data_IF_308261407938
#
_entry.id   IF_308261407938
#
_cell.length_a   1.000
_cell.length_b   1.000
_cell.length_c   1.000
_cell.angle_alpha   90.00
_cell.angle_beta   90.00
_cell.angle_gamma   90.00
#
_symmetry.space_group_name_H-M   'P 1'
#
loop_
_entity.id
_entity.type
_entity.pdbx_description
1 polymer ?
#
# COMPACT_ATOMS: atom_id res chain seq x y z
N UNK A 1 20.40 -7.54 6.97
CA UNK A 1 19.70 -6.78 8.48
C UNK A 1 19.86 -5.24 8.12
N UNK A 2 21.34 -4.66 8.41
CA UNK A 2 22.13 -3.74 8.68
C UNK A 2 22.00 -2.80 7.47
N UNK A 3 22.23 -3.58 6.69
CA UNK A 3 22.28 -2.99 5.24
C UNK A 3 21.06 -2.74 4.55
N UNK A 4 20.19 -3.44 4.77
CA UNK A 4 18.73 -3.14 4.08
C UNK A 4 17.76 -2.44 5.15
N UNK A 5 17.76 -2.22 6.21
CA UNK A 5 17.37 -0.92 7.25
C UNK A 5 18.53 0.17 6.52
N UNK A 6 19.54 0.32 6.43
CA UNK A 6 20.08 1.42 6.06
C UNK A 6 19.67 1.93 4.46
N UNK A 7 19.38 0.97 3.63
CA UNK A 7 18.55 1.28 2.40
C UNK A 7 17.23 1.61 3.18
N UNK A 8 16.65 1.03 3.76
CA UNK A 8 15.02 1.68 4.07
C UNK A 8 14.94 2.98 4.42
N UNK A 9 15.93 3.59 5.20
CA UNK A 9 16.53 5.44 5.61
C UNK A 9 16.72 5.80 4.37
N UNK A 10 17.43 5.70 3.53
CA UNK A 10 18.12 6.46 2.51
C UNK A 10 17.09 6.42 1.85
N UNK A 11 16.32 5.72 1.53
CA UNK A 11 15.14 5.28 0.32
C UNK A 11 13.92 6.15 0.68
N UNK A 12 13.71 6.15 2.00
CA UNK A 12 12.64 7.40 2.81
C UNK A 12 13.01 8.68 2.64
N UNK A 13 13.82 9.08 3.24
CA UNK A 13 14.66 10.01 3.04
C UNK A 13 14.51 10.59 1.79
N UNK A 14 15.15 9.84 0.57
CA UNK A 14 14.85 10.21 -1.08
C UNK A 14 13.42 10.42 -1.08
N UNK A 15 12.13 9.80 -0.90
CA UNK A 15 11.17 9.66 -1.14
C UNK A 15 10.30 10.43 -0.62
N UNK A 16 10.55 11.29 0.77
CA UNK A 16 10.40 12.31 1.29
C UNK A 16 10.79 13.61 0.39
N UNK A 17 12.11 13.80 0.17
CA UNK A 17 12.32 14.77 -0.90
C UNK A 17 11.29 14.89 -1.99
N UNK A 18 10.99 13.90 -2.56
CA UNK A 18 10.58 13.93 -3.82
C UNK A 18 8.84 13.60 -3.81
N UNK A 19 8.47 13.60 -2.72
CA UNK A 19 7.16 14.38 -2.52
C UNK A 19 6.76 15.62 -2.24
N UNK A 20 7.73 16.00 -1.76
CA UNK A 20 7.83 17.63 -1.03
C UNK A 20 8.21 18.10 -2.19
N UNK A 21 9.10 17.81 -3.30
CA UNK A 21 9.68 18.60 -4.39
C UNK A 21 8.48 18.35 -5.35
N UNK A 22 7.73 17.11 -5.64
CA UNK A 22 6.73 17.41 -6.88
C UNK A 22 5.36 17.99 -6.53
N UNK A 23 4.86 17.67 -4.97
CA UNK A 23 3.81 18.85 -4.68
C UNK A 23 3.99 19.84 -4.55
N UNK A 24 5.42 20.86 -4.48
CA UNK A 24 6.14 22.39 -5.00
C UNK A 24 5.68 22.59 -6.62
N UNK A 25 6.48 21.62 -6.95
CA UNK A 25 6.43 21.69 -8.39
C UNK A 25 5.20 21.75 -9.19
N UNK A 26 3.74 21.09 -9.09
CA UNK A 26 3.28 20.53 -9.15
C UNK A 26 2.13 21.96 -9.12
N UNK A 27 2.11 22.66 -7.93
CA UNK A 27 1.25 23.47 -7.22
C UNK A 27 2.20 25.19 -7.82
N UNK A 28 2.99 25.18 -7.95
CA UNK A 28 4.05 26.24 -9.09
C UNK A 28 3.51 26.30 -10.86
N UNK A 29 3.15 24.98 -10.98
CA UNK A 29 2.83 24.18 -12.34
C UNK A 29 1.62 24.59 -12.52
N UNK A 30 0.36 24.56 -11.84
CA UNK A 30 -1.01 24.93 -11.83
C UNK A 30 -1.24 26.54 -11.57
N UNK A 31 -0.39 27.46 -11.08
CA UNK A 31 -0.30 28.48 -10.83
C UNK A 31 -0.37 28.84 -12.63
N UNK A 32 1.01 28.66 -13.34
CA UNK A 32 0.91 29.33 -14.85
C UNK A 32 0.04 28.76 -15.60
N UNK A 33 -0.13 26.93 -15.22
CA UNK A 33 -0.84 26.44 -16.77
C UNK A 33 -1.94 25.52 -16.29
N UNK A 34 -2.74 25.37 -15.59
CA UNK A 34 -4.04 24.44 -15.16
C UNK A 34 -3.94 23.44 -16.10
N UNK A 35 -3.85 23.51 -17.42
CA UNK A 35 -4.28 22.63 -18.44
C UNK A 35 -3.06 21.49 -18.73
N UNK A 36 -1.91 22.23 -18.74
CA UNK A 36 -0.13 21.35 -18.40
C UNK A 36 -0.10 20.60 -17.44
N UNK A 37 -0.49 20.81 -15.86
CA UNK A 37 -0.74 20.26 -14.87
C UNK A 37 -1.21 18.81 -15.19
N UNK A 38 -2.58 19.19 -15.45
CA UNK A 38 -3.31 18.10 -15.46
C UNK A 38 -3.30 17.17 -16.72
N UNK A 39 -2.31 17.78 -17.57
CA UNK A 39 -1.94 16.30 -18.30
C UNK A 39 -0.60 15.83 -17.84
N UNK A 40 0.22 16.43 -17.18
CA UNK A 40 1.41 15.59 -15.85
C UNK A 40 0.42 14.93 -15.08
N UNK A 41 -0.56 15.38 -14.32
CA UNK A 41 -1.10 14.70 -13.37
C UNK A 41 -1.71 13.13 -13.85
N UNK A 42 -2.37 13.17 -15.51
CA UNK A 42 -3.05 11.91 -16.19
C UNK A 42 -1.84 11.04 -16.40
N UNK A 43 -0.60 11.65 -16.95
CA UNK A 43 0.26 10.14 -17.26
C UNK A 43 1.07 10.18 -16.11
N UNK A 44 0.89 11.03 -14.83
CA UNK A 44 1.47 9.95 -13.79
C UNK A 44 0.62 9.17 -13.30
N UNK A 45 -0.81 9.25 -13.37
CA UNK A 45 -1.90 8.47 -12.80
C UNK A 45 -1.81 7.05 -13.36
N UNK A 46 -1.33 7.41 -15.25
CA UNK A 46 -1.24 6.17 -15.89
C UNK A 46 -0.21 5.00 -15.52
N UNK A 47 1.03 5.70 -14.83
CA UNK A 47 2.17 5.14 -14.08
C UNK A 47 1.58 3.98 -12.88
N UNK A 48 0.59 4.81 -12.44
CA UNK A 48 0.31 4.40 -11.01
C UNK A 48 -1.10 3.86 -11.22
N UNK A 49 -2.00 3.13 -12.49
CA UNK A 49 -2.44 2.89 -12.34
C UNK A 49 -4.40 3.54 -11.73
N UNK A 50 -4.11 4.64 -11.94
CA UNK A 50 -5.06 5.68 -11.26
C UNK A 50 -5.93 6.20 -12.26
N UNK A 51 -5.70 5.97 -13.80
CA UNK A 51 -6.78 5.99 -15.08
C UNK A 51 -7.15 5.02 -15.46
N UNK A 52 -6.87 4.31 -14.77
CA UNK A 52 -7.43 2.60 -15.42
C UNK A 52 -8.74 2.13 -14.84
N UNK A 53 -9.25 2.91 -13.94
CA UNK A 53 -10.41 2.36 -13.14
C UNK A 53 -11.52 3.57 -13.47
N UNK A 54 -12.28 3.15 -14.11
CA UNK A 54 -13.22 3.74 -15.35
C UNK A 54 -14.55 4.45 -14.19
N UNK A 55 -14.34 4.11 -12.74
CA UNK A 55 -14.78 4.53 -11.22
C UNK A 55 -14.61 5.96 -10.63
N UNK A 56 -13.29 5.93 -11.14
CA UNK A 56 -11.96 7.16 -10.89
C UNK A 56 -11.81 8.11 -11.50
N UNK A 57 -12.64 9.29 -11.19
CA UNK A 57 -12.31 10.29 -12.29
C UNK A 57 -11.14 11.44 -11.75
N UNK A 58 -10.43 12.03 -12.79
CA UNK A 58 -9.37 12.53 -12.20
C UNK A 58 -9.88 13.56 -11.16
N UNK A 59 -10.61 14.27 -11.26
CA UNK A 59 -11.55 15.00 -9.98
C UNK A 59 -11.48 14.74 -8.61
N UNK A 60 -12.17 13.26 -8.67
CA UNK A 60 -11.47 12.42 -7.62
C UNK A 60 -10.18 12.42 -7.02
N UNK A 61 -8.60 12.33 -7.58
CA UNK A 61 -7.64 12.04 -7.30
C UNK A 61 -6.89 12.89 -7.43
N UNK A 62 -6.90 13.68 -9.07
CA UNK A 62 -5.87 14.51 -9.49
C UNK A 62 -5.36 15.71 -8.38
N UNK A 63 -6.76 16.69 -7.53
CA UNK A 63 -5.97 17.38 -6.69
C UNK A 63 -5.10 16.84 -5.51
N UNK A 64 -5.42 15.69 -5.31
CA UNK A 64 -4.70 14.79 -4.14
C UNK A 64 -3.27 15.03 -4.62
N UNK A 65 -2.57 15.29 -5.38
CA UNK A 65 -1.15 15.82 -5.94
C UNK A 65 -0.48 17.14 -5.24
N UNK A 66 -1.70 18.07 -5.17
CA UNK A 66 -1.49 19.33 -4.96
C UNK A 66 -1.69 19.73 -3.66
N UNK A 67 -2.50 18.29 -2.96
CA UNK A 67 -3.08 18.30 -1.22
C UNK A 67 -2.08 18.37 -0.19
N UNK A 68 -2.03 19.32 0.77
CA UNK A 68 -1.18 19.11 2.44
C UNK A 68 -1.27 17.78 2.44
N UNK A 69 -2.57 16.67 2.38
CA UNK A 69 -3.24 15.73 2.64
C UNK A 69 -2.04 14.54 2.07
N UNK A 70 -1.78 14.63 1.24
CA UNK A 70 -0.65 13.84 0.11
C UNK A 70 0.64 13.83 1.22
N UNK A 71 1.32 15.30 1.15
CA UNK A 71 2.71 15.24 1.90
C UNK A 71 2.22 14.24 3.55
N UNK A 72 1.00 14.69 4.02
CA UNK A 72 0.86 14.32 5.51
C UNK A 72 0.67 12.94 6.01
N UNK A 73 -0.11 12.31 4.98
CA UNK A 73 -0.19 10.75 4.92
C UNK A 73 1.32 10.20 4.53
N UNK A 74 1.72 10.56 3.34
CA UNK A 74 2.86 9.83 3.12
C UNK A 74 4.06 10.27 3.78
N UNK A 75 4.18 11.35 4.74
CA UNK A 75 5.03 11.44 5.51
C UNK A 75 4.82 10.63 6.92
N UNK A 76 3.38 10.16 7.46
CA UNK A 76 3.14 9.35 8.43
C UNK A 76 3.59 7.98 7.77
N UNK A 77 2.96 7.35 6.84
CA UNK A 77 3.83 6.49 6.24
C UNK A 77 4.80 5.83 6.14
N UNK A 78 5.82 7.42 5.84
CA UNK A 78 7.28 6.78 5.61
C UNK A 78 8.08 6.63 7.64
N UNK A 79 7.36 7.83 8.15
CA UNK A 79 7.53 7.03 9.83
C UNK A 79 7.33 5.83 10.27
N UNK A 80 6.23 5.68 9.81
CA UNK A 80 5.63 3.66 10.12
C UNK A 80 6.53 2.94 9.58
N UNK A 81 6.80 2.82 8.17
CA UNK A 81 8.00 2.47 7.19
C UNK A 81 8.81 2.30 7.91
N UNK A 82 9.48 3.19 8.69
CA UNK A 82 11.01 2.75 9.65
C UNK A 82 11.01 1.18 10.57
N UNK A 83 9.82 1.19 11.38
CA UNK A 83 9.50 -0.20 11.99
C UNK A 83 9.45 -1.20 11.51
N UNK A 84 10.05 -0.99 9.97
CA UNK A 84 9.50 -2.75 8.99
C UNK A 84 10.36 -3.70 9.43
N UNK A 85 10.11 -5.46 9.79
CA UNK A 85 11.12 -6.19 10.12
C UNK A 85 10.61 -7.37 8.85
N UNK A 86 10.20 -7.59 8.09
CA UNK A 86 9.87 -8.09 6.78
C UNK A 86 10.70 -7.47 6.04
N UNK A 87 11.94 -8.71 5.61
CA UNK A 87 13.02 -8.52 4.66
C UNK A 87 13.51 -9.26 3.20
N UNK A 88 13.63 -9.83 2.32
CA UNK A 88 13.79 -10.59 1.43
C UNK A 88 15.08 -11.44 2.32
N UNK A 89 14.73 -13.22 2.50
CA UNK A 89 15.47 -13.73 2.93
C UNK A 89 15.53 -13.99 4.37
N UNK A 90 14.64 -13.25 5.20
CA UNK A 90 14.57 -13.28 6.25
C UNK A 90 13.46 -14.29 6.94
N UNK A 91 12.52 -14.44 8.21
CA UNK A 91 11.45 -15.08 8.54
C UNK A 91 10.60 -13.85 8.25
N UNK A 92 9.23 -14.45 8.41
CA UNK A 92 8.05 -13.68 7.89
C UNK A 92 7.79 -12.84 9.00
N UNK A 93 7.31 -11.67 9.65
CA UNK A 93 7.49 -11.54 10.89
C UNK A 93 5.97 -11.89 11.34
N UNK A 94 5.47 -12.53 12.44
CA UNK A 94 4.31 -12.99 13.16
C UNK A 94 3.70 -11.64 13.47
N UNK A 95 2.35 -11.87 13.13
CA UNK A 95 1.51 -10.60 14.17
C UNK A 95 0.12 -11.04 14.36
N UNK A 96 -0.59 -10.66 15.06
CA UNK A 96 -1.96 -10.94 15.73
C UNK A 96 -2.60 -10.21 14.63
N UNK A 97 -3.79 -10.53 14.17
CA UNK A 97 -4.86 -10.41 13.32
C UNK A 97 -6.10 -10.55 13.24
N UNK A 98 -7.11 -9.88 12.98
CA UNK A 98 -8.62 -10.25 13.70
C UNK A 98 -9.19 -11.05 12.57
N UNK A 99 -9.92 -12.14 12.87
CA UNK A 99 -11.30 -12.60 11.65
C UNK A 99 -12.63 -12.04 11.76
N UNK A 100 -13.02 -12.29 10.00
CA UNK A 100 -14.38 -11.67 10.19
C UNK A 100 -15.76 -11.57 11.12
N UNK A 101 -15.46 -13.12 12.03
CA UNK A 101 -16.29 -13.34 12.87
C UNK A 101 -15.37 -13.21 14.37
N UNK A 102 -14.93 -11.53 14.44
CA UNK A 102 -14.14 -10.86 15.90
C UNK A 102 -12.89 -12.20 16.65
N UNK A 103 -12.37 -12.91 15.78
CA UNK A 103 -11.38 -14.06 16.63
C UNK A 103 -10.26 -13.16 16.28
N UNK A 104 -9.50 -13.54 17.71
CA UNK A 104 -8.29 -13.12 17.20
C UNK A 104 -6.99 -14.33 16.93
N UNK A 105 -6.44 -13.98 15.76
CA UNK A 105 -5.53 -15.27 15.77
C UNK A 105 -4.04 -14.38 15.08
N UNK A 106 -3.58 -15.05 14.35
CA UNK A 106 -2.32 -15.30 13.47
C UNK A 106 -2.25 -14.84 12.10
N UNK A 107 -1.08 -13.97 11.85
CA UNK A 107 -1.24 -14.08 10.14
C UNK A 107 -0.73 -14.98 9.29
N UNK A 108 -0.15 -16.24 9.85
CA UNK A 108 0.82 -17.38 9.61
C UNK A 108 -0.42 -18.20 9.07
N UNK A 109 -2.00 -17.99 10.02
CA UNK A 109 -2.90 -18.67 9.21
C UNK A 109 -3.44 -18.65 8.04
N UNK A 110 -2.94 -17.60 7.70
CA UNK A 110 -3.67 -16.68 6.16
C UNK A 110 -2.87 -17.02 4.68
N UNK A 111 -1.78 -17.19 5.43
CA UNK A 111 -0.86 -17.58 4.14
C UNK A 111 -0.64 -18.83 3.10
N UNK A 112 -1.84 -18.67 2.38
CA UNK A 112 -2.17 -19.46 1.05
C UNK A 112 -2.83 -18.58 -0.09
N UNK A 113 -2.74 -19.16 -1.21
CA UNK A 113 -2.37 -18.71 -2.92
C UNK A 113 -3.56 -17.87 -3.11
N UNK A 114 -3.20 -16.82 -4.10
CA UNK A 114 -3.84 -16.20 -5.06
C UNK A 114 -4.69 -14.64 -4.68
N UNK A 115 -5.03 -12.90 -5.16
CA UNK A 115 -5.31 -12.20 -5.02
C UNK A 115 -5.48 -11.52 -6.66
N UNK A 116 -6.39 -10.63 -6.73
CA UNK A 116 -6.84 -9.90 -7.15
C UNK A 116 -8.07 -8.79 -6.87
N UNK A 117 -7.98 -7.20 -6.79
CA UNK A 117 -9.43 -6.69 -6.74
C UNK A 117 -9.55 -5.19 -7.92
N UNK A 118 -10.43 -4.87 -7.45
CA UNK A 118 -11.07 -3.93 -8.41
C UNK A 118 -11.81 -3.01 -7.73
N UNK A 119 -11.66 -1.42 -8.27
CA UNK A 119 -13.10 -0.27 -7.50
C UNK A 119 -12.21 0.42 -6.36
N UNK A 120 -12.64 1.67 -6.10
CA UNK A 120 -12.27 2.48 -4.82
C UNK A 120 -13.94 2.73 -3.95
N UNK A 121 -13.43 2.36 -2.72
CA UNK A 121 -14.61 3.15 -1.87
C UNK A 121 -14.18 3.82 -1.19
N UNK A 122 -15.02 4.69 -0.80
CA UNK A 122 -15.42 6.19 -0.23
C UNK A 122 -15.16 5.18 1.64
N UNK A 123 -14.22 5.23 2.12
CA UNK A 123 -13.95 4.76 3.77
C UNK A 123 -13.31 5.42 4.52
N UNK A 124 -14.05 6.01 5.66
CA UNK A 124 -13.59 6.76 6.86
C UNK A 124 -12.65 6.11 7.66
N UNK A 125 -11.13 6.82 8.01
CA UNK A 125 -10.32 5.95 8.56
C UNK A 125 -10.99 5.47 9.88
N UNK A 126 -10.79 4.54 10.35
CA UNK A 126 -11.57 3.56 11.59
C UNK A 126 -10.92 3.94 12.59
N UNK A 127 -11.85 4.33 13.53
CA UNK A 127 -11.39 4.49 14.98
C UNK A 127 -12.11 3.09 15.88
N UNK A 128 -12.58 1.88 15.85
CA UNK A 128 -12.59 1.04 16.28
C UNK A 128 -12.43 -0.49 15.63
N UNK A 129 -12.08 -1.21 15.60
CA UNK A 129 -12.00 -2.81 15.55
C UNK A 129 -13.71 -3.26 14.45
N UNK A 130 -14.65 -2.59 15.21
CA UNK A 130 -15.68 -2.80 14.12
C UNK A 130 -15.81 -1.87 13.17
N UNK A 131 -15.07 -0.63 12.97
CA UNK A 131 -15.29 0.01 11.59
C UNK A 131 -14.27 -0.59 10.82
N UNK A 132 -13.53 -1.07 11.43
CA UNK A 132 -12.70 -1.85 10.33
C UNK A 132 -12.72 -3.49 9.93
N UNK A 133 -13.91 -3.97 10.45
CA UNK A 133 -14.09 -4.98 10.17
C UNK A 133 -15.26 -4.74 9.00
N UNK A 134 -16.44 -3.34 9.25
CA UNK A 134 -17.00 -3.63 8.40
C UNK A 134 -16.59 -2.88 7.00
N UNK A 135 -15.42 -2.54 6.98
CA UNK A 135 -15.09 -1.76 6.29
C UNK A 135 -14.39 -2.93 5.08
N UNK A 136 -13.86 -4.28 5.61
CA UNK A 136 -13.35 -5.62 5.26
C UNK A 136 -14.81 -6.30 4.82
N UNK A 137 -15.57 -5.97 5.29
CA UNK A 137 -16.78 -6.60 4.77
C UNK A 137 -17.55 -6.06 3.60
N UNK A 138 -17.30 -5.06 3.07
CA UNK A 138 -17.36 -4.79 1.49
C UNK A 138 -17.07 -5.02 0.59
N UNK A 139 -15.10 -5.88 1.18
CA UNK A 139 -14.47 -6.42 0.08
C UNK A 139 -14.90 -7.95 0.23
N UNK A 140 -15.39 -8.33 1.53
CA UNK A 140 -15.39 -9.94 1.30
C UNK A 140 -16.99 -10.17 0.67
N UNK A 141 -17.85 -9.25 0.52
CA UNK A 141 -19.00 -9.23 -0.43
C UNK A 141 -18.31 -9.20 -2.07
N UNK A 142 -17.04 -9.05 -2.50
CA UNK A 142 -16.92 -9.31 -3.50
C UNK A 142 -16.39 -10.67 -4.04
N UNK A 143 -16.72 -11.87 -2.95
CA UNK A 143 -16.39 -12.97 -3.13
C UNK A 143 -14.81 -13.28 -3.10
N UNK A 144 -13.52 -12.85 -2.44
CA UNK A 144 -12.59 -13.21 -2.74
C UNK A 144 -11.91 -14.82 -3.05
N UNK A 145 -11.28 -15.27 -3.85
CA UNK A 145 -10.97 -16.48 -3.96
C UNK A 145 -10.06 -17.15 -2.77
N UNK A 146 -9.74 -16.06 -1.28
CA UNK A 146 -8.91 -16.17 -0.45
C UNK A 146 -9.33 -15.77 0.56
N UNK A 147 -8.81 -15.53 2.04
CA UNK A 147 -9.57 -15.45 3.23
C UNK A 147 -9.04 -14.15 3.55
N UNK A 148 -9.88 -12.78 3.65
CA UNK A 148 -9.89 -11.71 4.32
C UNK A 148 -9.84 -11.12 5.38
N UNK A 149 -8.74 -10.85 6.17
CA UNK A 149 -8.19 -10.73 7.74
C UNK A 149 -7.86 -8.75 7.95
N UNK A 150 -8.17 -8.80 9.17
CA UNK A 150 -7.72 -7.44 9.26
C UNK A 150 -6.55 -7.18 10.17
N UNK A 151 -6.10 -6.25 10.29
CA UNK A 151 -4.68 -5.86 11.37
C UNK A 151 -5.20 -5.42 12.62
N UNK A 152 -4.80 -5.43 14.07
CA UNK A 152 -4.99 -4.59 15.01
C UNK A 152 -5.30 -3.62 14.63
N UNK A 153 -6.05 -2.69 15.99
CA UNK A 153 -6.06 -1.36 15.62
C UNK A 153 -5.11 -0.25 15.74
N UNK A 154 -3.57 -1.70 16.66
CA UNK A 154 -2.41 -1.00 16.38
C UNK A 154 -1.60 -0.71 15.61
N UNK A 155 -1.65 -1.63 14.22
CA UNK A 155 -1.21 -1.67 12.53
C UNK A 155 -0.16 -1.88 13.01
N UNK A 156 0.08 -3.10 13.71
CA UNK A 156 1.38 -4.08 14.20
C UNK A 156 1.47 -5.09 12.99
N UNK A 157 1.06 -5.61 12.17
CA UNK A 157 1.32 -5.96 10.90
C UNK A 157 1.37 -4.97 9.77
N UNK A 158 1.15 -3.75 9.72
CA UNK A 158 1.37 -2.76 8.52
C UNK A 158 2.45 -2.74 8.88
N UNK A 159 2.89 -2.22 10.41
CA UNK A 159 4.24 -1.76 10.37
C UNK A 159 5.24 -2.53 10.27
N UNK A 160 5.30 -3.95 10.59
CA UNK A 160 5.98 -4.89 10.84
C UNK A 160 6.64 -5.33 9.23
N UNK A 161 5.32 -5.22 8.06
CA UNK A 161 5.79 -5.89 6.90
C UNK A 161 6.20 -4.30 5.84
N UNK A 162 5.65 -3.19 6.59
CA UNK A 162 5.70 -2.07 5.87
C UNK A 162 5.01 -1.76 4.71
N UNK A 163 3.72 -2.07 5.12
CA UNK A 163 2.66 -2.61 3.81
C UNK A 163 1.76 -1.09 3.47
N UNK A 164 2.02 -0.08 3.69
CA UNK A 164 1.25 0.83 3.70
C UNK A 164 1.99 2.14 2.72
N UNK A 165 1.23 2.37 1.56
CA UNK A 165 -0.66 2.58 1.33
C UNK A 165 -1.01 0.84 1.21
N UNK A 166 -0.36 0.49 0.11
CA UNK A 166 -0.45 -1.59 -0.09
C UNK A 166 0.50 -1.82 -0.58
N UNK A 167 0.99 -3.24 -0.10
CA UNK A 167 2.48 -3.71 -0.59
C UNK A 167 1.82 -5.70 -0.92
N UNK A 168 3.25 -5.94 -1.92
CA UNK A 168 2.28 -7.47 -2.06
C UNK A 168 3.75 -8.13 -1.43
N UNK A 169 3.94 -9.29 -0.95
CA UNK A 169 4.62 -10.17 -0.19
C UNK A 169 4.55 -11.37 -0.57
N UNK A 170 5.57 -12.45 -1.14
CA UNK A 170 5.33 -13.55 -1.37
C UNK A 170 6.19 -14.32 -0.19
N UNK A 171 5.62 -15.43 0.55
CA UNK A 171 6.10 -16.03 1.76
C UNK A 171 6.22 -17.67 1.10
N UNK A 172 7.57 -18.35 1.80
CA UNK A 172 7.26 -19.59 1.55
C UNK A 172 8.23 -20.34 2.52
N UNK A 173 7.66 -21.43 3.07
CA UNK A 173 8.37 -22.00 4.32
C UNK A 173 8.74 -21.18 5.43
N UNK A 174 7.52 -19.94 5.69
CA UNK A 174 7.75 -18.90 7.01
C UNK A 174 8.89 -18.08 6.69
N UNK A 175 9.17 -18.13 5.10
CA UNK A 175 10.42 -17.09 4.79
C UNK A 175 10.15 -15.89 3.81
N UNK A 176 10.32 -14.70 4.18
CA UNK A 176 10.19 -13.80 2.79
C UNK A 176 10.96 -14.15 1.64
N UNK A 177 10.12 -14.56 0.41
CA UNK A 177 11.10 -14.81 -0.40
C UNK A 177 10.65 -13.79 -1.77
N UNK A 178 9.81 -13.03 -1.63
CA UNK A 178 9.44 -11.71 -2.05
C UNK A 178 8.94 -10.69 -1.77
N UNK A 179 9.73 -9.51 -2.12
CA UNK A 179 9.02 -8.12 -1.23
C UNK A 179 8.85 -6.97 -2.48
N UNK A 180 7.33 -6.81 -2.76
CA UNK A 180 6.93 -5.82 -3.49
C UNK A 180 7.62 -4.16 -3.42
N UNK A 181 7.55 -3.48 -4.04
CA UNK A 181 7.89 -2.08 -3.95
C UNK A 181 6.40 -1.35 -3.35
N UNK A 182 6.81 -0.49 -2.68
CA UNK A 182 5.73 0.12 -1.85
C UNK A 182 4.33 1.16 -3.30
N UNK A 183 3.53 0.58 -2.62
CA UNK A 183 2.56 1.34 -3.23
C UNK A 183 2.28 2.62 -3.44
N UNK A 184 1.77 3.61 -3.70
CA UNK A 184 1.30 3.31 -5.10
C UNK A 184 2.23 3.45 -6.09
N UNK A 185 3.03 3.35 -6.27
CA UNK A 185 4.54 3.67 -7.16
C UNK A 185 4.99 2.00 -7.55
N UNK A 186 5.08 0.97 -6.95
CA UNK A 186 5.62 0.05 -6.39
C UNK A 186 4.73 -1.04 -6.15
N UNK A 187 3.34 -0.81 -6.42
CA UNK A 187 2.36 -1.86 -6.56
C UNK A 187 2.43 -2.51 -7.93
N UNK A 188 2.35 -3.68 -8.36
CA UNK A 188 3.16 -4.65 -9.62
C UNK A 188 2.76 -5.94 -9.63
N UNK A 189 0.96 -6.17 -9.43
CA UNK A 189 0.99 -7.89 -9.54
C UNK A 189 1.79 -8.25 -10.39
N UNK A 190 1.75 -8.09 -11.75
CA UNK A 190 2.24 -8.49 -13.06
C UNK A 190 4.07 -9.18 -12.86
N UNK A 191 4.69 -8.22 -11.89
CA UNK A 191 6.04 -8.69 -11.31
C UNK A 191 6.04 -10.24 -10.45
N UNK A 192 4.87 -10.23 -9.68
CA UNK A 192 4.63 -10.69 -8.72
C UNK A 192 3.88 -12.15 -9.36
N UNK A 193 3.66 -12.57 -10.42
CA UNK A 193 3.09 -13.09 -11.05
C UNK A 193 4.02 -14.16 -11.77
N UNK A 194 5.07 -13.06 -12.61
CA UNK A 194 6.21 -13.51 -13.29
C UNK A 194 7.09 -14.15 -12.08
N UNK A 195 6.98 -13.70 -10.83
CA UNK A 195 8.16 -14.20 -9.78
C UNK A 195 7.18 -15.83 -9.26
N UNK A 196 6.25 -15.63 -9.09
CA UNK A 196 5.41 -17.14 -8.63
C UNK A 196 5.47 -18.05 -9.80
N UNK A 197 5.56 -17.83 -11.14
CA UNK A 197 6.01 -18.65 -12.20
C UNK A 197 7.57 -19.38 -12.36
N UNK A 198 8.53 -18.37 -11.49
CA UNK A 198 9.71 -19.00 -11.14
C UNK A 198 9.62 -19.95 -9.98
N UNK A 199 9.30 -19.88 -9.00
CA UNK A 199 8.99 -20.48 -7.72
C UNK A 199 7.74 -21.52 -7.86
N UNK A 200 8.64 -22.70 -8.54
CA UNK A 200 8.06 -24.06 -7.86
C UNK A 200 7.56 -24.65 -6.73
#
# INVERSE_FOLDING_TARGET
MFLQKLMVYFSTACMFCYIIGLNVVIRILHVFSPSLTRKHILRMGEKITMTQNPKFKYEDWGPTFMSFMLVRAASKHMWLSLGQEAFVGREAPDSPVVTMDGERTSIYQYMRDGWAFTNNYDINQHRSLEDRLSAAQILVQKEPLCPVVVDEMNDVTAIKYGALPERLYVLQTGKVVYKGGTGPWGYNPQEVHSFLKKIK
#
